data_IF_702467155626
#
_entry.id   IF_702467155626
#
_cell.length_a   1.000
_cell.length_b   1.000
_cell.length_c   1.000
_cell.angle_alpha   90.00
_cell.angle_beta   90.00
_cell.angle_gamma   90.00
#
_symmetry.space_group_name_H-M   'P 1'
#
loop_
_entity.id
_entity.type
_entity.pdbx_description
1 polymer ?
#
# COMPACT_ATOMS: atom_id res chain seq x y z
N UNK A 1 9.48 5.02 -23.79
CA UNK A 1 10.17 5.04 -22.37
C UNK A 1 11.02 5.06 -22.64
N UNK A 2 12.53 6.63 -21.56
CA UNK A 2 13.57 5.87 -21.97
C UNK A 2 13.72 5.14 -20.62
N UNK A 3 14.84 3.88 -20.90
CA UNK A 3 15.15 3.21 -20.16
C UNK A 3 16.17 3.97 -19.17
N UNK A 4 15.80 3.56 -17.99
CA UNK A 4 16.91 4.51 -17.16
C UNK A 4 17.91 3.88 -16.81
N UNK A 5 19.24 4.48 -17.68
CA UNK A 5 20.32 3.70 -17.72
C UNK A 5 21.07 3.49 -16.10
N UNK A 6 21.13 2.37 -15.65
CA UNK A 6 21.79 1.90 -14.52
C UNK A 6 23.32 2.56 -14.65
N UNK A 7 23.75 2.54 -13.21
CA UNK A 7 25.02 3.18 -13.45
C UNK A 7 26.43 2.23 -13.84
N UNK A 8 27.03 2.80 -13.91
CA UNK A 8 28.12 1.79 -14.63
C UNK A 8 28.63 0.67 -13.03
N UNK A 9 28.59 -0.52 -13.48
CA UNK A 9 29.21 -1.56 -12.41
C UNK A 9 27.84 -2.14 -11.63
N UNK A 10 26.56 -1.63 -12.19
CA UNK A 10 25.29 -2.54 -11.71
C UNK A 10 24.61 -2.63 -12.41
N UNK A 11 23.64 -3.91 -12.37
CA UNK A 11 22.81 -4.65 -12.82
C UNK A 11 21.45 -4.51 -11.87
N UNK A 12 20.37 -3.81 -12.72
CA UNK A 12 19.05 -4.31 -12.19
C UNK A 12 18.40 -5.35 -12.63
N UNK A 13 17.92 -6.25 -11.45
CA UNK A 13 17.22 -7.30 -11.15
C UNK A 13 15.73 -7.22 -11.10
N UNK A 14 15.16 -7.36 -12.43
CA UNK A 14 13.93 -7.43 -12.21
C UNK A 14 12.92 -8.42 -11.49
N UNK A 15 12.34 -8.18 -10.96
CA UNK A 15 11.76 -9.34 -9.75
C UNK A 15 11.63 -8.46 -8.17
N UNK A 16 10.68 -9.08 -7.55
CA UNK A 16 10.63 -9.16 -6.10
C UNK A 16 11.71 -9.50 -5.34
N UNK A 17 12.82 -9.08 -4.39
CA UNK A 17 14.16 -9.75 -3.74
C UNK A 17 13.33 -10.42 -2.73
N UNK A 18 14.06 -11.61 -2.32
CA UNK A 18 13.97 -12.40 -1.27
C UNK A 18 13.70 -11.36 0.24
N UNK A 19 12.83 -12.27 0.68
CA UNK A 19 12.73 -11.91 2.11
C UNK A 19 14.31 -11.39 2.86
N UNK A 20 14.81 -12.31 3.24
CA UNK A 20 15.85 -12.00 3.53
C UNK A 20 16.84 -11.01 2.89
N UNK A 21 16.69 -10.89 1.43
CA UNK A 21 17.46 -9.84 0.76
C UNK A 21 17.11 -8.12 1.29
N UNK A 22 15.93 -8.47 1.15
CA UNK A 22 14.71 -7.24 1.92
C UNK A 22 15.55 -6.61 2.97
N UNK A 23 15.16 -7.59 4.08
CA UNK A 23 15.93 -7.47 5.64
C UNK A 23 16.95 -6.94 5.37
N UNK A 24 18.35 -7.60 4.88
CA UNK A 24 19.54 -7.50 5.14
C UNK A 24 19.76 -5.78 4.58
N UNK A 25 18.89 -5.87 2.90
CA UNK A 25 19.36 -4.38 2.45
C UNK A 25 18.47 -2.89 3.13
N UNK A 26 17.34 -2.98 4.20
CA UNK A 26 16.90 -2.23 5.11
C UNK A 26 18.02 -2.30 6.13
N UNK A 27 18.23 -3.00 6.91
CA UNK A 27 19.07 -2.94 7.55
C UNK A 27 20.42 -2.82 7.65
N UNK A 28 21.28 -2.88 6.53
CA UNK A 28 22.40 -1.98 5.93
C UNK A 28 22.38 -1.10 5.96
N UNK A 29 21.18 -0.76 4.91
CA UNK A 29 20.90 1.14 4.69
C UNK A 29 20.14 1.62 5.97
N UNK A 30 20.33 1.34 7.22
CA UNK A 30 19.81 1.92 8.04
C UNK A 30 18.59 2.67 8.43
N UNK A 31 17.33 1.84 6.89
CA UNK A 31 16.11 2.27 6.94
C UNK A 31 16.04 0.58 8.26
N UNK A 32 14.67 1.44 9.23
CA UNK A 32 13.85 1.05 9.96
C UNK A 32 13.06 0.09 9.46
N UNK A 33 13.75 -1.72 9.90
CA UNK A 33 12.53 -2.90 9.44
C UNK A 33 11.52 -2.21 9.27
N UNK A 34 10.72 -2.45 8.13
CA UNK A 34 8.83 -2.37 7.88
C UNK A 34 8.77 -3.69 9.17
N UNK A 35 8.87 -3.35 10.78
CA UNK A 35 8.31 -4.07 11.49
C UNK A 35 7.11 -4.69 11.25
N UNK A 36 6.98 -5.98 11.85
CA UNK A 36 5.60 -6.75 12.34
C UNK A 36 4.55 -5.31 12.43
N UNK A 37 5.18 -4.75 13.73
CA UNK A 37 4.52 -3.68 14.28
C UNK A 37 3.76 -2.53 14.10
N UNK A 38 4.34 -1.91 12.62
CA UNK A 38 3.73 -1.19 11.82
C UNK A 38 2.74 -1.53 10.82
N UNK A 39 1.92 -2.39 11.82
CA UNK A 39 0.46 -3.09 11.41
C UNK A 39 0.63 -4.87 10.63
N UNK A 40 1.82 -5.27 10.44
CA UNK A 40 2.03 -6.19 9.89
C UNK A 40 2.50 -6.87 10.19
N UNK A 41 2.38 -7.76 11.35
CA UNK A 41 2.62 -8.50 13.04
C UNK A 41 3.00 -10.32 11.94
N UNK A 42 3.20 -10.66 10.56
CA UNK A 42 3.63 -11.50 10.06
C UNK A 42 5.42 -12.02 10.33
N UNK A 43 5.50 -13.22 9.98
CA UNK A 43 7.43 -13.57 9.89
C UNK A 43 7.30 -13.03 8.51
N UNK A 44 9.05 -12.76 8.65
CA UNK A 44 9.21 -12.22 6.96
C UNK A 44 8.71 -13.45 5.88
N UNK A 45 8.12 -13.03 5.23
CA UNK A 45 7.84 -13.70 3.70
C UNK A 45 6.18 -14.22 3.71
N UNK A 46 5.41 -13.61 4.81
CA UNK A 46 3.77 -14.02 5.13
C UNK A 46 3.26 -12.20 5.21
N UNK A 47 3.89 -11.32 4.37
CA UNK A 47 3.30 -10.48 4.55
C UNK A 47 2.81 -9.59 3.24
N UNK A 48 1.44 -9.67 2.83
CA UNK A 48 0.54 -9.37 2.03
C UNK A 48 0.24 -7.41 1.88
N UNK A 49 1.03 -6.88 0.79
CA UNK A 49 0.45 -5.63 0.51
C UNK A 49 -0.51 -5.42 -0.41
N UNK A 50 -2.16 -4.68 0.12
CA UNK A 50 -2.96 -4.39 -0.95
C UNK A 50 -2.80 -2.65 -0.81
N UNK A 51 -3.32 -2.12 -2.51
CA UNK A 51 -3.79 -0.84 -2.17
C UNK A 51 -5.01 -0.71 -2.75
N UNK A 52 -6.36 0.12 -1.91
CA UNK A 52 -7.12 0.29 -2.02
C UNK A 52 -7.20 1.62 -3.00
N UNK A 53 -7.00 1.61 -4.54
CA UNK A 53 -6.73 2.58 -5.23
C UNK A 53 -7.77 3.76 -5.59
N UNK A 54 -9.12 3.07 -5.55
CA UNK A 54 -9.82 4.31 -5.49
C UNK A 54 -11.26 3.81 -4.82
N UNK A 55 -12.24 4.55 -4.50
CA UNK A 55 -13.56 4.21 -4.41
C UNK A 55 -14.74 5.23 -4.48
N UNK A 56 -15.64 4.93 -5.41
CA UNK A 56 -16.42 5.89 -5.83
C UNK A 56 -17.99 5.60 -5.37
N UNK A 57 -18.64 6.60 -5.02
CA UNK A 57 -20.33 6.27 -5.36
C UNK A 57 -20.50 7.58 -5.86
N UNK A 58 -21.60 7.29 -7.22
CA UNK A 58 -22.68 8.09 -7.91
C UNK A 58 -23.26 9.09 -6.63
N UNK A 59 -23.42 10.70 -7.08
CA UNK A 59 -23.87 11.50 -6.08
C UNK A 59 -25.18 11.70 -6.19
N UNK A 60 -25.96 11.04 -6.55
CA UNK A 60 -27.80 9.99 -6.59
C UNK A 60 -27.61 8.96 -4.89
N UNK A 61 -26.67 7.90 -5.04
CA UNK A 61 -26.55 7.24 -3.94
C UNK A 61 -25.78 7.63 -2.83
N UNK A 62 -25.08 9.03 -2.52
CA UNK A 62 -24.40 9.02 -1.49
C UNK A 62 -25.54 9.22 -0.05
N UNK A 63 -24.64 9.41 1.18
CA UNK A 63 -25.12 9.48 2.46
C UNK A 63 -26.14 8.72 2.58
N UNK A 64 -25.97 6.97 1.78
CA UNK A 64 -26.56 6.02 2.16
C UNK A 64 -25.34 5.47 2.85
N UNK A 65 -25.02 5.38 3.10
CA UNK A 65 -23.52 4.40 3.93
C UNK A 65 -23.10 3.23 3.09
N UNK A 66 -23.47 3.49 1.75
CA UNK A 66 -22.69 2.16 0.77
C UNK A 66 -21.52 2.40 0.49
N UNK A 67 -20.89 3.64 0.99
CA UNK A 67 -19.38 3.42 0.58
C UNK A 67 -18.57 2.67 1.69
N UNK A 68 -19.10 2.68 3.12
CA UNK A 68 -18.96 2.05 4.31
C UNK A 68 -18.92 0.56 4.05
N UNK A 69 -20.44 -0.40 3.26
CA UNK A 69 -20.70 -1.48 2.51
C UNK A 69 -19.27 -1.92 1.46
N UNK A 70 -19.28 -1.31 0.85
CA UNK A 70 -18.29 -1.37 -0.37
C UNK A 70 -16.53 -1.60 0.25
N UNK A 71 -16.01 -0.81 0.92
CA UNK A 71 -14.98 -0.67 2.15
C UNK A 71 -14.99 -2.12 2.84
N UNK A 72 -15.95 -2.49 3.43
CA UNK A 72 -15.98 -3.46 4.49
C UNK A 72 -16.37 -4.62 3.54
N UNK A 73 -16.83 -4.94 2.14
CA UNK A 73 -16.41 -6.04 1.40
C UNK A 73 -15.53 -5.86 1.04
N UNK A 74 -14.42 -5.10 0.22
CA UNK A 74 -13.19 -4.79 -0.74
C UNK A 74 -12.11 -5.75 1.36
N UNK A 75 -12.81 -5.06 2.35
CA UNK A 75 -11.38 -5.38 3.22
C UNK A 75 -11.62 -7.17 4.00
N UNK A 76 -13.07 -7.74 3.36
CA UNK A 76 -13.54 -9.06 3.69
C UNK A 76 -12.44 -9.37 2.62
N UNK A 77 -12.63 -9.43 1.32
CA UNK A 77 -12.29 -9.94 0.38
C UNK A 77 -10.30 -10.00 0.87
N UNK A 78 -10.26 -9.15 0.47
CA UNK A 78 -8.55 -8.85 1.60
C UNK A 78 -8.10 -9.97 2.29
N UNK A 79 -8.89 -9.82 3.04
CA UNK A 79 -8.73 -11.21 4.29
C UNK A 79 -8.83 -12.67 3.95
N UNK A 80 -10.23 -12.83 2.92
CA UNK A 80 -9.81 -13.63 2.38
C UNK A 80 -8.85 -14.37 1.34
N UNK A 81 -8.19 -13.29 1.21
CA UNK A 81 -6.88 -13.75 -0.29
C UNK A 81 -5.84 -13.81 0.15
N UNK A 82 -5.48 -12.92 1.64
CA UNK A 82 -4.28 -12.86 2.07
C UNK A 82 -4.01 -14.63 2.93
N UNK A 83 -3.03 -15.13 1.90
CA UNK A 83 -2.89 -16.90 2.99
C UNK A 83 -1.83 -15.87 4.51
N UNK A 84 -2.30 -17.43 4.99
CA UNK A 84 -1.65 -17.50 6.71
C UNK A 84 -0.37 -16.04 6.78
N UNK A 85 -0.99 -15.04 6.90
CA UNK A 85 0.01 -14.07 7.91
C UNK A 85 -0.93 -12.54 7.81
N UNK A 86 -0.18 -11.37 7.97
CA UNK A 86 -0.40 -10.15 8.15
C UNK A 86 -1.00 -9.29 6.78
N UNK A 87 -1.89 -9.01 6.23
CA UNK A 87 -2.56 -8.16 5.39
C UNK A 87 -2.07 -6.38 6.13
N UNK A 88 -1.48 -6.37 5.64
CA UNK A 88 -1.36 -4.36 5.48
C UNK A 88 -1.76 -3.41 4.46
N UNK A 89 -3.09 -3.66 4.41
CA UNK A 89 -4.09 -2.19 3.68
C UNK A 89 -3.68 -0.50 3.77
N UNK A 90 -3.33 -0.56 2.21
CA UNK A 90 -2.95 1.11 2.50
C UNK A 90 -4.23 2.38 1.11
N UNK A 91 -4.19 2.95 1.59
CA UNK A 91 -5.26 4.24 0.42
C UNK A 91 -4.48 5.44 0.56
N UNK A 92 -5.22 5.99 -0.41
CA UNK A 92 -4.76 7.71 -0.26
C UNK A 92 -6.47 8.81 0.56
N UNK A 93 -6.40 8.65 1.16
CA UNK A 93 -8.03 9.56 1.64
C UNK A 93 -7.82 11.15 1.01
N UNK A 94 -8.36 11.40 0.62
CA UNK A 94 -9.13 13.07 1.06
C UNK A 94 -9.54 13.21 2.06
N UNK A 95 -9.71 14.78 2.61
CA UNK A 95 -10.51 15.21 3.46
C UNK A 95 -11.90 14.60 3.68
N UNK A 96 -13.01 14.58 2.64
CA UNK A 96 -14.15 13.78 3.09
C UNK A 96 -13.97 12.74 3.37
N UNK A 97 -13.36 11.78 2.85
CA UNK A 97 -13.44 10.59 3.47
C UNK A 97 -12.42 10.27 4.60
N UNK A 98 -11.64 10.87 4.67
CA UNK A 98 -11.06 10.19 6.13
C UNK A 98 -11.85 9.87 7.01
N UNK A 99 -13.11 10.32 7.23
CA UNK A 99 -13.77 10.02 8.65
C UNK A 99 -14.07 8.40 9.00
N UNK A 100 -14.41 8.40 6.74
CA UNK A 100 -14.81 7.00 6.84
C UNK A 100 -13.74 6.05 7.13
N UNK A 101 -12.74 6.05 7.16
CA UNK A 101 -11.37 5.05 6.79
C UNK A 101 -10.96 4.97 8.17
N UNK A 102 -11.00 6.12 9.16
CA UNK A 102 -10.92 6.01 10.69
C UNK A 102 -11.77 5.03 11.42
N UNK A 103 -13.18 4.78 10.84
CA UNK A 103 -14.15 4.42 11.79
C UNK A 103 -13.73 2.74 11.29
N UNK A 104 -13.13 2.69 10.25
CA UNK A 104 -12.85 1.13 9.49
C UNK A 104 -11.56 0.53 10.08
N UNK A 105 -10.82 1.26 10.75
CA UNK A 105 -9.34 0.96 11.21
C UNK A 105 -8.29 1.67 10.55
N UNK A 106 -8.40 2.33 9.86
CA UNK A 106 -7.14 2.89 8.95
C UNK A 106 -6.52 3.87 9.93
N UNK A 107 -5.41 4.22 9.90
CA UNK A 107 -4.85 5.18 11.04
C UNK A 107 -4.16 5.96 9.89
N UNK A 108 -4.29 7.23 10.39
CA UNK A 108 -3.02 8.05 9.52
C UNK A 108 -1.31 7.52 9.93
N UNK A 109 -0.39 7.82 9.14
CA UNK A 109 0.97 7.06 8.85
C UNK A 109 2.04 8.38 9.10
N UNK A 110 1.08 9.24 9.01
CA UNK A 110 2.11 10.42 9.11
C UNK A 110 2.06 10.61 10.44
N UNK A 111 3.71 11.51 11.07
CA UNK A 111 4.93 11.71 10.18
C UNK A 111 5.63 10.48 9.81
N UNK A 112 5.65 9.79 10.21
CA UNK A 112 6.67 9.07 10.21
C UNK A 112 6.51 7.92 8.76
N UNK A 113 5.45 8.38 7.67
CA UNK A 113 5.27 7.72 6.76
C UNK A 113 4.44 8.94 5.82
N UNK A 114 5.41 9.51 4.72
CA UNK A 114 5.09 10.29 3.78
C UNK A 114 4.17 9.25 2.65
N UNK A 115 3.09 9.95 2.16
CA UNK A 115 2.65 8.93 0.68
C UNK A 115 3.74 10.50 -0.62
N UNK A 116 3.55 9.69 -1.37
CA UNK A 116 4.06 10.17 -2.98
C UNK A 116 3.53 9.91 -3.79
N UNK A 117 3.34 10.89 -4.77
CA UNK A 117 2.87 10.47 -6.09
C UNK A 117 3.54 11.07 -7.39
N UNK A 118 3.88 10.17 -8.22
CA UNK A 118 4.60 11.26 -9.48
C UNK A 118 3.63 10.87 -10.29
N UNK A 119 3.24 12.16 -11.66
CA UNK A 119 2.13 12.34 -12.41
C UNK A 119 3.03 11.78 -14.08
N UNK A 120 3.02 10.59 -14.82
CA UNK A 120 3.88 10.24 -15.78
C UNK A 120 2.64 11.10 -17.04
N UNK A 121 3.14 11.30 -17.65
CA UNK A 121 2.13 12.01 -18.76
C UNK A 121 2.39 11.17 -20.17
N UNK A 122 1.75 10.30 -20.90
CA UNK A 122 2.18 9.43 -22.12
C UNK A 122 2.16 11.17 -23.19
N UNK A 123 3.35 11.30 -23.56
CA UNK A 123 3.34 12.82 -24.74
C UNK A 123 2.68 11.76 -25.75
N UNK A 124 1.30 12.20 -25.81
CA UNK A 124 0.28 11.48 -26.99
C UNK A 124 0.81 11.26 -28.52
N UNK A 125 0.84 9.99 -29.03
CA UNK A 125 0.62 10.14 -30.06
C UNK A 125 -0.86 9.79 -30.98
#
# INVERSE_FOLDING_TARGET
MAESEVPAGYTLLEGYPSVDDYVHLRAASGLTLRSADAGGGGPPGQLWYFLIADMATLPKHRRKGLADVILKRLLARIKSHAAKGTAYVTLGADVPGRRLYERNGFKDTMPKEMGMSLKTEDAGQ
#
